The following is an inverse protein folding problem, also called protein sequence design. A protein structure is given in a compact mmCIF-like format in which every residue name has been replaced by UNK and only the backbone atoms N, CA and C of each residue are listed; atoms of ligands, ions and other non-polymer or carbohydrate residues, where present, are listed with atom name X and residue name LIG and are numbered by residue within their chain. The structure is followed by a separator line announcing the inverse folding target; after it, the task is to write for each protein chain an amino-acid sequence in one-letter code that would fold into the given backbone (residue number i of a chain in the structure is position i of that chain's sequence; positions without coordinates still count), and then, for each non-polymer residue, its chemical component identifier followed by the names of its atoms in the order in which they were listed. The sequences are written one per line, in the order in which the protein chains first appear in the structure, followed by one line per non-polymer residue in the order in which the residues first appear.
data_IF_940426448688
#
_entry.id   IF_940426448688
#
_cell.length_a   1.000
_cell.length_b   1.000
_cell.length_c   1.000
_cell.angle_alpha   90.00
_cell.angle_beta   90.00
_cell.angle_gamma   90.00
#
_symmetry.space_group_name_H-M   'P 1'
#
loop_
_entity.id
_entity.type
_entity.pdbx_description
1 polymer ?
#
# COMPACT_ATOMS: atom_id res chain seq x y z
N UNK A 1 -27.60 5.59 8.72
CA UNK A 1 -27.14 4.43 7.79
C UNK A 1 -25.97 4.89 7.82
N UNK A 2 -24.81 3.85 8.36
CA UNK A 2 -23.03 4.07 8.31
C UNK A 2 -22.95 3.53 6.88
N UNK A 3 -22.66 4.58 6.22
CA UNK A 3 -22.27 4.14 4.63
C UNK A 3 -21.07 3.56 4.67
N UNK A 4 -21.21 2.40 4.46
CA UNK A 4 -19.88 1.31 3.94
C UNK A 4 -19.19 1.96 3.45
N UNK A 5 -17.97 1.99 3.64
CA UNK A 5 -16.67 2.31 2.82
C UNK A 5 -15.97 1.59 2.03
N UNK A 6 -16.83 1.23 1.17
CA UNK A 6 -15.86 0.28 -0.12
C UNK A 6 -14.60 0.28 -0.05
N UNK A 7 -13.94 1.84 -0.25
CA UNK A 7 -12.91 2.32 -0.76
C UNK A 7 -11.79 2.03 1.05
N UNK A 8 -11.93 2.04 1.48
CA UNK A 8 -11.97 1.89 3.00
C UNK A 8 -11.38 0.16 2.94
N UNK A 9 -12.92 -0.93 2.91
CA UNK A 9 -12.38 -2.12 2.71
C UNK A 9 -11.12 -2.99 1.99
N UNK A 10 -11.29 -1.78 0.91
CA UNK A 10 -9.87 -2.70 -0.41
C UNK A 10 -9.06 -1.93 -0.18
N UNK A 11 -8.50 -0.75 0.06
CA UNK A 11 -7.27 -0.12 0.91
C UNK A 11 -6.99 -0.85 1.88
N UNK A 12 -7.28 -1.53 2.73
CA UNK A 12 -7.37 -2.59 3.73
C UNK A 12 -6.92 -4.01 3.75
N UNK A 13 -7.43 -4.42 2.69
CA UNK A 13 -7.11 -5.87 1.68
C UNK A 13 -5.86 -6.14 1.24
N UNK A 14 -5.68 -4.94 0.53
CA UNK A 14 -4.53 -4.38 -0.35
C UNK A 14 -3.38 -4.30 0.29
N UNK A 15 -3.17 -3.58 1.53
CA UNK A 15 -2.47 -3.32 2.95
C UNK A 15 -1.69 -4.67 3.63
N UNK A 16 -3.23 -5.36 3.87
CA UNK A 16 -2.98 -6.74 4.74
C UNK A 16 -2.20 -7.57 4.02
N UNK A 17 -2.40 -8.21 2.43
CA UNK A 17 -1.49 -9.06 1.65
C UNK A 17 -0.35 -8.43 1.37
N UNK A 18 -0.18 -7.33 1.23
CA UNK A 18 1.53 -6.40 1.50
C UNK A 18 2.14 -6.85 2.96
N UNK A 19 1.36 -6.34 3.68
CA UNK A 19 2.00 -6.82 5.29
C UNK A 19 2.28 -8.24 5.47
N UNK A 20 1.72 -9.16 4.79
CA UNK A 20 1.28 -10.58 5.23
C UNK A 20 2.81 -11.12 4.59
N UNK A 21 3.46 -10.78 3.50
CA UNK A 21 4.47 -11.08 2.72
C UNK A 21 5.49 -10.10 3.01
N UNK A 22 5.51 -9.30 3.74
CA UNK A 22 6.69 -8.56 3.77
C UNK A 22 7.32 -6.83 2.98
N UNK A 23 6.26 -6.78 1.96
CA UNK A 23 6.57 -6.43 0.79
C UNK A 23 6.20 -5.00 1.09
N UNK A 24 7.43 -4.07 1.05
CA UNK A 24 6.96 -2.35 0.77
C UNK A 24 6.45 -1.92 -0.38
N UNK A 25 5.86 -0.78 -0.62
CA UNK A 25 5.90 -0.32 -1.78
C UNK A 25 6.40 -0.07 -2.89
N UNK A 26 8.18 0.30 -2.47
CA UNK A 26 9.23 -0.17 -3.14
C UNK A 26 9.16 -1.13 -4.12
N UNK A 27 9.16 -2.42 -3.44
CA UNK A 27 9.04 -3.44 -3.74
C UNK A 27 7.90 -4.14 -4.72
N UNK A 28 6.95 -3.35 -4.11
CA UNK A 28 5.84 -3.92 -5.38
C UNK A 28 5.91 -2.88 -6.66
N UNK A 29 6.14 -1.77 -6.71
CA UNK A 29 6.46 -1.09 -8.03
C UNK A 29 7.82 -1.72 -8.86
N UNK A 30 8.68 -2.17 -8.02
CA UNK A 30 9.77 -3.49 -8.69
C UNK A 30 9.34 -4.64 -9.48
N UNK A 31 8.51 -4.82 -8.38
CA UNK A 31 7.74 -6.47 -9.10
C UNK A 31 6.40 -5.96 -9.97
N UNK A 32 5.76 -4.98 -9.96
CA UNK A 32 4.89 -4.28 -11.37
C UNK A 32 5.60 -4.32 -12.50
N UNK A 33 6.91 -3.45 -12.16
CA UNK A 33 7.60 -2.92 -13.16
C UNK A 33 8.16 -4.44 -14.03
N UNK A 34 8.61 -5.80 -13.39
CA UNK A 34 8.95 -6.96 -14.00
C UNK A 34 7.72 -7.52 -14.74
N UNK A 35 6.27 -7.15 -14.53
CA UNK A 35 5.22 -7.46 -15.54
C UNK A 35 5.06 -6.30 -16.68
N UNK A 36 5.82 -5.29 -17.08
CA UNK A 36 5.87 -4.43 -17.43
C UNK A 36 4.62 -3.46 -17.51
N UNK A 37 4.38 -3.44 -15.60
CA UNK A 37 3.68 -2.44 -15.23
C UNK A 37 4.52 -0.71 -14.67
N UNK A 38 4.44 -0.04 -15.30
CA UNK A 38 5.40 1.16 -14.69
C UNK A 38 4.57 1.61 -13.86
N UNK A 39 4.51 1.82 -12.84
CA UNK A 39 4.28 2.05 -11.06
C UNK A 39 5.34 2.86 -10.64
N UNK A 40 5.23 3.94 -10.15
CA UNK A 40 5.93 4.85 -9.02
C UNK A 40 5.44 4.26 -7.60
N UNK A 41 6.55 4.57 -6.52
CA UNK A 41 6.36 4.37 -5.05
C UNK A 41 4.83 5.55 -4.80
N UNK A 42 5.36 6.91 -5.27
CA UNK A 42 4.40 7.85 -4.83
C UNK A 42 2.86 7.24 -5.24
N UNK A 43 3.02 6.99 -6.58
CA UNK A 43 1.39 7.03 -7.77
C UNK A 43 0.70 5.76 -6.72
N UNK A 44 1.73 4.88 -6.34
CA UNK A 44 0.83 3.39 -5.24
C UNK A 44 1.01 3.85 -4.22
N UNK A 45 1.53 4.70 -3.77
CA UNK A 45 0.92 5.21 -2.16
C UNK A 45 0.23 6.77 -2.53
N UNK A 46 -0.47 7.13 -3.49
CA UNK A 46 -1.68 8.25 -3.55
C UNK A 46 -3.04 6.77 -4.11
N UNK A 47 -2.43 6.10 -4.67
CA UNK A 47 -3.58 5.20 -5.05
C UNK A 47 -3.84 4.49 -3.88
N UNK A 48 -3.27 3.93 -2.98
CA UNK A 48 -3.82 2.97 -2.35
C UNK A 48 -4.11 3.80 -0.16
N UNK A 49 -3.51 5.02 -0.48
CA UNK A 49 -4.14 6.19 0.06
C UNK A 49 -5.80 6.53 0.41
N UNK A 50 -5.77 6.66 -0.43
CA UNK A 50 -7.18 7.31 -1.47
C UNK A 50 -8.14 6.01 -0.99
N UNK A 51 -7.82 4.86 -1.40
CA UNK A 51 -8.52 3.68 -1.52
C UNK A 51 -8.88 3.52 -3.17
N UNK A 52 -8.90 4.63 -3.67
CA UNK A 52 -9.99 4.26 -5.36
C UNK A 52 -8.50 4.10 -6.24
N UNK A 53 -8.77 2.72 -7.01
CA UNK A 53 -7.91 2.02 -8.00
C UNK A 53 -8.77 1.45 -8.86
N UNK A 54 -8.19 1.17 -9.85
CA UNK A 54 -9.36 0.05 -10.89
C UNK A 54 -8.86 -1.36 -10.22
N UNK A 55 -9.67 -1.99 -10.18
CA UNK A 55 -9.59 -3.61 -10.34
C UNK A 55 -8.28 -4.22 -10.35
N UNK A 56 -7.85 -3.97 -12.57
CA UNK A 56 -6.64 -4.32 -13.66
C UNK A 56 -5.78 -4.05 -12.41
N UNK A 57 -6.03 -2.99 -11.26
CA UNK A 57 -4.62 -2.48 -10.70
C UNK A 57 -4.51 -3.14 -9.16
N UNK A 58 -5.89 -3.23 -8.76
CA UNK A 58 -5.77 -4.42 -7.60
C UNK A 58 -5.52 -5.72 -8.05
N UNK A 59 -5.60 -6.77 -9.09
CA UNK A 59 -5.32 -8.00 -9.50
C UNK A 59 -3.81 -7.87 -10.37
N UNK A 60 -3.24 -6.90 -10.78
CA UNK A 60 -1.75 -6.73 -10.88
C UNK A 60 -0.92 -6.85 -9.52
N UNK A 61 -1.29 -6.39 -8.53
CA UNK A 61 -0.81 -6.39 -7.30
C UNK A 61 -0.47 -7.58 -7.06
N UNK A 62 -1.92 -8.07 -6.77
CA UNK A 62 -2.58 -9.55 -6.35
C UNK A 62 -1.47 -10.20 -6.78
N UNK A 63 -1.36 -10.69 -8.31
CA UNK A 63 -0.26 -11.45 -8.89
C UNK A 63 1.20 -10.98 -8.27
N UNK A 64 1.57 -9.80 -8.65
CA UNK A 64 3.19 -9.27 -8.50
C UNK A 64 3.66 -9.50 -7.38
N UNK A 65 2.61 -9.86 -6.19
CA UNK A 65 2.91 -10.11 -4.89
C UNK A 65 2.79 -11.72 -5.09
N UNK A 66 2.88 -12.99 -5.85
CA UNK A 66 2.11 -14.14 -5.67
C UNK A 66 1.01 -14.59 -4.61
N UNK A 67 -0.07 -13.80 -4.49
CA UNK A 67 -1.33 -14.08 -3.91
C UNK A 67 -2.13 -14.66 -4.56
N UNK A 68 -2.34 -16.29 -4.27
CA UNK A 68 -3.21 -16.88 -5.17
C UNK A 68 -4.78 -16.90 -4.27
N UNK A 69 -5.16 -16.36 -3.34
CA UNK A 69 -6.01 -16.09 -2.38
C UNK A 69 -6.30 -15.05 -1.51
N UNK A 70 -7.32 -14.29 -1.75
CA UNK A 70 -7.46 -13.20 -0.18
C UNK A 70 -8.71 -13.44 0.08
N UNK A 71 -9.10 -12.97 1.33
CA UNK A 71 -10.17 -12.91 2.56
C UNK A 71 -11.10 -11.25 1.68
N UNK A 72 -12.09 -11.20 1.15
CA UNK A 72 -12.67 -9.55 0.93
C UNK A 72 -13.01 -9.25 2.27
N UNK A 73 -13.58 -10.18 3.04
CA UNK A 73 -13.93 -9.95 4.66
C UNK A 73 -12.78 -9.98 5.57
N UNK A 74 -12.32 -8.64 5.50
CA UNK A 74 -11.49 -8.36 6.47
C UNK A 74 -12.11 -8.16 8.08
N UNK A 75 -12.29 -8.78 9.05
CA UNK A 75 -12.66 -8.56 10.01
C UNK A 75 -11.25 -7.65 10.84
N UNK A 76 -11.70 -6.81 11.54
CA UNK A 76 -11.45 -5.29 12.02
C UNK A 76 -9.93 -6.17 13.14
N UNK A 77 -10.36 -7.10 13.62
CA UNK A 77 -9.45 -8.02 14.79
C UNK A 77 -8.61 -8.31 14.09
N UNK A 78 -8.39 -9.07 13.01
CA UNK A 78 -7.31 -9.49 12.18
C UNK A 78 -6.13 -8.39 11.90
N UNK A 79 -6.35 -7.08 12.37
CA UNK A 79 -4.90 -6.26 11.59
C UNK A 79 -4.24 -5.90 13.34
N UNK A 80 -3.88 -6.68 13.87
CA UNK A 80 -2.80 -5.89 14.73
C UNK A 80 -1.35 -6.00 14.12
N UNK A 81 -1.23 -4.80 13.63
CA UNK A 81 0.05 -4.18 13.25
C UNK A 81 1.52 -5.12 13.60
N UNK A 82 2.16 -5.73 13.20
CA UNK A 82 3.38 -5.96 13.47
C UNK A 82 4.02 -4.97 13.80
N UNK A 83 4.34 -4.37 15.14
CA UNK A 83 4.95 -3.55 16.05
C UNK A 83 6.67 -3.68 15.36
N UNK A 84 6.33 -2.85 14.28
CA UNK A 84 7.60 -2.70 13.56
C UNK A 84 7.51 -0.96 13.24
N UNK A 85 8.70 -0.10 13.98
CA UNK A 85 8.22 1.37 14.11
C UNK A 85 8.00 2.19 13.19
N UNK A 86 7.50 2.54 12.43
CA UNK A 86 7.68 3.65 11.31
C UNK A 86 7.75 4.67 11.69
N UNK A 87 9.37 5.15 11.88
CA UNK A 87 9.91 6.36 11.91
C UNK A 87 10.03 7.50 10.95
N UNK A 88 9.08 8.14 10.31
CA UNK A 88 9.94 9.03 8.88
C UNK A 88 11.18 10.30 9.83
N UNK A 89 12.02 9.75 8.89
CA UNK A 89 12.88 10.70 8.96
C UNK A 89 12.63 12.42 8.85
N UNK A 90 12.70 12.85 9.77
CA UNK A 90 12.35 14.77 9.78
C UNK A 90 13.54 15.11 9.14
N UNK A 91 13.30 15.74 7.54
CA UNK A 91 14.32 16.14 6.80
C UNK A 91 15.00 17.93 7.57
N UNK A 92 16.67 17.88 7.89
CA UNK A 92 16.47 18.80 8.51
C UNK A 92 16.56 20.05 7.54
N UNK A 93 15.83 21.43 8.27
CA UNK A 93 16.08 22.46 7.16
C UNK A 93 17.87 23.02 7.04
N UNK A 94 18.32 23.23 6.69
CA UNK A 94 19.81 23.51 6.32
C UNK A 94 19.18 25.34 6.11
N UNK A 95 19.23 25.62 7.20
CA UNK A 95 19.57 26.99 7.37
C UNK A 95 21.12 27.48 6.88
N UNK A 96 20.81 28.10 5.70
CA UNK A 96 22.32 28.76 5.21
C UNK A 96 21.73 30.58 5.50
N UNK A 97 22.76 30.89 6.45
CA UNK A 97 23.01 32.10 7.41
C UNK A 97 23.20 33.05 6.67
N UNK A 98 22.52 34.47 6.88
CA UNK A 98 23.15 35.33 5.87
C UNK A 98 24.65 36.05 6.07
N UNK A 99 25.29 36.23 5.80
CA UNK A 99 26.39 37.02 5.41
C UNK A 99 26.12 38.42 4.91
#
# INVERSE_FOLDING_TARGET
METEDWNEKVKRLLKSELVRRGITHEQLATLLREMDIFETKASIDSKISRGSFSAVFLIQCLIAIGCKSFCPEISADLVEEPRGMYKPKKSKKNEISKS
#
